data_IF_487244579885
#
_entry.id   IF_487244579885
#
_cell.length_a   1.000
_cell.length_b   1.000
_cell.length_c   1.000
_cell.angle_alpha   90.00
_cell.angle_beta   90.00
_cell.angle_gamma   90.00
#
_symmetry.space_group_name_H-M   'P 1'
#
loop_
_entity.id
_entity.type
_entity.pdbx_description
1 polymer ?
#
# COMPACT_ATOMS: atom_id res chain seq x y z
N UNK A 1 -7.75 9.06 18.29
CA UNK A 1 -8.50 9.85 18.89
C UNK A 1 -9.12 10.49 17.61
N UNK A 2 -8.35 11.83 16.77
CA UNK A 2 -8.19 12.47 16.05
C UNK A 2 -9.37 12.71 14.97
N UNK A 3 -8.93 11.56 14.66
CA UNK A 3 -9.73 10.77 13.36
C UNK A 3 -11.34 10.19 13.23
N UNK A 4 -11.23 9.92 14.38
CA UNK A 4 -12.56 9.37 14.98
C UNK A 4 -13.30 10.41 15.29
N UNK A 5 -12.89 11.67 15.99
CA UNK A 5 -13.45 13.20 16.00
C UNK A 5 -13.78 13.63 14.74
N UNK A 6 -13.31 13.84 14.01
CA UNK A 6 -13.07 14.35 12.86
C UNK A 6 -14.23 13.43 11.76
N UNK A 7 -14.35 12.06 11.95
CA UNK A 7 -15.45 11.30 11.44
C UNK A 7 -16.83 11.80 11.68
N UNK A 8 -16.89 11.89 12.84
CA UNK A 8 -18.24 12.39 14.05
C UNK A 8 -18.27 14.03 13.20
N UNK A 9 -17.25 14.88 13.19
CA UNK A 9 -17.80 16.03 12.70
C UNK A 9 -18.36 16.47 11.55
N UNK A 10 -17.59 15.39 10.55
CA UNK A 10 -18.24 14.91 9.06
C UNK A 10 -19.31 15.26 8.74
N UNK A 11 -19.71 13.77 9.61
CA UNK A 11 -20.79 13.18 9.58
C UNK A 11 -22.07 14.08 9.98
N UNK A 12 -22.06 15.07 11.22
CA UNK A 12 -23.14 16.07 11.92
C UNK A 12 -22.99 16.93 10.93
N UNK A 13 -21.96 17.42 10.17
CA UNK A 13 -21.97 18.65 9.55
C UNK A 13 -22.47 18.43 8.20
N UNK A 14 -22.46 17.12 7.55
CA UNK A 14 -23.56 16.84 6.64
C UNK A 14 -25.02 16.61 6.73
N UNK A 15 -25.36 16.41 8.07
CA UNK A 15 -26.63 16.01 8.45
C UNK A 15 -26.97 16.97 8.40
N UNK A 16 -26.42 18.07 9.08
CA UNK A 16 -26.94 19.36 9.22
C UNK A 16 -26.87 20.51 8.32
N UNK A 17 -26.08 19.89 7.73
CA UNK A 17 -26.14 20.91 6.20
C UNK A 17 -26.94 20.48 5.15
N UNK A 18 -27.51 19.37 5.32
CA UNK A 18 -28.52 18.55 4.24
C UNK A 18 -30.08 19.29 4.76
N UNK A 19 -30.10 19.36 6.18
CA UNK A 19 -31.57 19.88 7.01
C UNK A 19 -31.59 21.10 6.66
N UNK A 20 -30.67 21.82 6.59
CA UNK A 20 -30.57 23.64 6.62
C UNK A 20 -30.86 23.95 5.24
N UNK A 21 -30.28 22.86 4.22
CA UNK A 21 -30.08 23.25 2.46
C UNK A 21 -31.70 23.16 1.88
N UNK A 22 -32.30 21.69 2.44
CA UNK A 22 -33.86 21.48 2.05
C UNK A 22 -35.24 22.64 2.86
N UNK A 23 -34.46 23.18 3.78
CA UNK A 23 -35.53 23.97 4.39
C UNK A 23 -35.85 25.50 2.92
N UNK A 24 -36.99 25.32 2.83
CA UNK A 24 -37.40 26.81 1.89
C UNK A 24 -37.97 27.80 2.71
N UNK A 25 -37.47 29.16 2.61
CA UNK A 25 -36.26 29.57 1.96
C UNK A 25 -34.76 28.69 2.64
N UNK A 26 -33.59 28.04 1.92
CA UNK A 26 -32.56 27.60 2.83
C UNK A 26 -32.41 28.34 3.92
N UNK A 27 -31.97 27.82 4.80
CA UNK A 27 -31.17 28.47 6.26
C UNK A 27 -29.63 28.82 5.92
N UNK A 28 -29.45 29.65 5.62
CA UNK A 28 -28.02 29.51 4.54
C UNK A 28 -26.93 30.04 5.84
N UNK A 29 -27.46 30.60 6.87
CA UNK A 29 -26.23 30.33 7.59
C UNK A 29 -26.19 28.97 8.99
N UNK A 30 -27.20 27.98 8.85
CA UNK A 30 -27.03 26.41 8.79
C UNK A 30 -26.46 26.14 8.41
N UNK A 31 -26.17 26.18 7.10
CA UNK A 31 -25.43 26.11 5.64
C UNK A 31 -23.96 26.07 5.96
N UNK A 32 -23.64 27.91 6.15
CA UNK A 32 -22.88 28.14 6.24
C UNK A 32 -22.09 27.28 7.61
N UNK A 33 -22.59 27.27 9.02
CA UNK A 33 -22.02 26.38 9.84
C UNK A 33 -21.61 25.00 9.78
N UNK A 34 -22.24 24.61 8.85
CA UNK A 34 -22.21 22.73 8.60
C UNK A 34 -21.42 22.67 7.87
N UNK A 35 -21.17 23.80 6.87
CA UNK A 35 -19.22 23.46 6.00
C UNK A 35 -18.22 24.05 7.11
N UNK A 36 -18.20 25.01 8.04
CA UNK A 36 -17.08 25.09 9.03
C UNK A 36 -17.01 23.70 9.74
N UNK A 37 -18.10 23.49 10.31
CA UNK A 37 -17.76 21.56 11.42
C UNK A 37 -17.00 20.90 9.99
N UNK A 38 -17.66 20.80 8.78
CA UNK A 38 -17.03 19.99 7.88
C UNK A 38 -15.52 20.15 7.54
N UNK A 39 -14.82 21.37 7.64
CA UNK A 39 -14.03 21.95 7.58
C UNK A 39 -12.77 21.68 8.56
N UNK A 40 -12.99 21.92 9.65
CA UNK A 40 -12.84 21.36 11.13
C UNK A 40 -12.40 19.50 11.53
N UNK A 41 -13.48 18.89 10.35
CA UNK A 41 -13.69 17.25 10.77
C UNK A 41 -12.27 17.20 9.25
N UNK A 42 -12.50 17.92 8.43
CA UNK A 42 -11.56 17.31 7.13
C UNK A 42 -10.33 17.85 8.13
N UNK A 43 -10.13 18.57 9.24
CA UNK A 43 -8.58 19.03 9.36
C UNK A 43 -8.21 18.15 10.30
N UNK A 44 -8.82 17.87 11.39
CA UNK A 44 -8.56 16.72 12.43
C UNK A 44 -8.51 15.49 12.34
N UNK A 45 -9.25 14.90 10.95
CA UNK A 45 -8.95 13.78 10.01
C UNK A 45 -7.41 13.62 9.62
N UNK A 46 -7.67 14.79 8.85
CA UNK A 46 -5.60 14.96 8.50
C UNK A 46 -4.88 14.74 9.29
N UNK A 47 -4.63 15.37 10.25
CA UNK A 47 -3.70 15.04 11.69
C UNK A 47 -4.01 13.72 12.26
N UNK A 48 -5.17 13.35 12.07
CA UNK A 48 -4.91 12.12 12.47
C UNK A 48 -4.30 11.00 11.97
N UNK A 49 -4.12 10.69 10.39
CA UNK A 49 -4.03 9.90 9.46
C UNK A 49 -2.59 10.37 9.37
N UNK A 50 -1.97 11.68 9.47
CA UNK A 50 -0.44 12.11 9.27
C UNK A 50 0.43 11.51 10.98
N UNK A 51 -0.53 11.34 12.11
CA UNK A 51 0.33 11.13 13.23
C UNK A 51 0.29 9.68 13.53
N UNK A 52 -1.03 8.92 12.73
CA UNK A 52 -1.37 7.47 12.44
C UNK A 52 0.33 7.02 11.62
N UNK A 53 0.37 7.48 10.85
CA UNK A 53 1.38 7.48 9.67
C UNK A 53 2.94 7.42 10.40
N UNK A 54 3.25 8.80 10.93
CA UNK A 54 4.25 9.13 11.72
C UNK A 54 4.65 8.02 12.71
N UNK A 55 3.79 7.50 13.36
CA UNK A 55 3.72 6.71 14.37
C UNK A 55 4.41 5.62 14.40
N UNK A 56 3.78 4.89 12.70
CA UNK A 56 4.27 3.90 12.04
C UNK A 56 5.64 3.56 11.67
N UNK A 57 6.14 4.86 11.42
CA UNK A 57 7.67 5.54 10.86
C UNK A 57 8.22 5.48 12.25
N UNK A 58 7.84 5.49 12.65
CA UNK A 58 8.77 6.27 14.29
C UNK A 58 8.86 4.57 15.38
N UNK A 59 8.09 3.96 14.98
CA UNK A 59 7.98 2.66 15.60
C UNK A 59 8.85 1.55 15.40
N UNK A 60 9.74 1.90 14.27
CA UNK A 60 10.92 0.99 13.49
C UNK A 60 10.19 0.24 12.77
N UNK A 61 8.43 0.21 12.74
CA UNK A 61 7.75 -1.17 11.84
C UNK A 61 7.18 -0.41 10.29
N UNK A 62 7.60 -0.69 9.33
CA UNK A 62 7.88 -0.34 7.91
C UNK A 62 8.43 0.83 7.91
N UNK A 63 9.12 1.08 6.87
CA UNK A 63 10.78 2.13 6.55
C UNK A 63 11.27 1.64 5.49
N UNK A 64 11.90 2.38 4.59
CA UNK A 64 12.89 2.36 4.03
C UNK A 64 13.57 1.18 3.92
N UNK A 65 14.29 1.17 5.14
CA UNK A 65 15.03 -0.47 5.45
C UNK A 65 14.84 -1.19 5.02
N UNK A 66 13.35 -1.44 6.36
CA UNK A 66 12.53 -2.54 6.25
C UNK A 66 12.43 -3.25 4.88
N UNK A 67 11.41 -1.92 4.20
CA UNK A 67 11.39 -2.96 2.74
C UNK A 67 12.53 -3.13 2.08
N UNK A 68 13.54 -2.58 1.81
CA UNK A 68 14.87 -2.80 1.35
C UNK A 68 15.06 -4.15 1.44
N UNK A 69 14.99 -4.18 3.06
CA UNK A 69 16.17 -5.81 3.79
C UNK A 69 14.78 -7.07 3.41
N UNK A 70 13.43 -6.59 3.21
CA UNK A 70 12.54 -7.91 2.58
C UNK A 70 12.44 -7.75 1.23
N UNK A 71 12.83 -7.05 0.47
CA UNK A 71 13.28 -7.38 -0.77
C UNK A 71 14.05 -7.61 -1.31
N UNK A 72 14.92 -7.23 -0.85
CA UNK A 72 16.12 -7.63 -1.24
C UNK A 72 16.47 -9.30 -0.68
N UNK A 73 15.78 -9.73 0.74
CA UNK A 73 15.65 -10.94 0.97
C UNK A 73 14.81 -12.18 -0.31
N UNK A 74 13.82 -11.52 -0.53
CA UNK A 74 13.11 -12.21 -1.51
C UNK A 74 13.66 -12.36 -3.31
N UNK A 75 14.31 -11.31 -3.50
CA UNK A 75 14.88 -11.18 -4.96
C UNK A 75 16.34 -12.20 -4.71
N UNK A 76 17.71 -12.38 -3.88
CA UNK A 76 17.71 -13.21 -3.99
C UNK A 76 17.29 -14.77 -3.50
N UNK A 77 16.40 -15.15 -2.56
CA UNK A 77 15.54 -16.18 -3.27
C UNK A 77 15.10 -16.59 -4.13
N UNK A 78 14.86 -15.76 -5.07
CA UNK A 78 14.13 -15.94 -6.66
C UNK A 78 15.35 -16.26 -7.52
N UNK A 79 16.32 -15.47 -6.87
CA UNK A 79 17.60 -16.02 -8.04
C UNK A 79 18.10 -17.26 -7.91
N UNK A 80 18.11 -17.41 -6.65
CA UNK A 80 18.63 -19.34 -5.75
C UNK A 80 17.77 -19.91 -6.91
N UNK A 81 16.38 -19.78 -7.36
CA UNK A 81 15.49 -20.92 -7.71
C UNK A 81 14.82 -20.39 -8.93
N UNK A 82 15.68 -19.63 -9.95
CA UNK A 82 15.79 -19.22 -11.51
C UNK A 82 15.66 -20.62 -12.32
N UNK A 83 16.71 -21.57 -12.21
CA UNK A 83 17.23 -23.10 -12.64
C UNK A 83 16.52 -23.95 -11.64
N UNK A 84 16.06 -24.13 -10.87
CA UNK A 84 16.19 -24.98 -9.84
C UNK A 84 14.73 -25.79 -10.40
N UNK A 85 14.57 -27.25 -10.08
CA UNK A 85 13.54 -28.23 -10.44
C UNK A 85 11.95 -27.50 -10.07
N UNK A 86 11.51 -27.87 -10.50
CA UNK A 86 9.55 -27.10 -10.81
C UNK A 86 9.14 -27.39 -8.88
N UNK A 87 9.44 -28.33 -8.54
CA UNK A 87 9.18 -29.02 -6.95
C UNK A 87 10.02 -28.06 -6.13
N UNK A 88 10.96 -27.56 -6.13
CA UNK A 88 11.55 -26.38 -5.14
C UNK A 88 11.17 -24.97 -5.59
N UNK A 89 11.14 -24.85 -6.99
CA UNK A 89 10.63 -23.30 -7.26
C UNK A 89 9.02 -23.20 -6.85
N UNK A 90 8.46 -23.99 -6.68
CA UNK A 90 6.87 -23.94 -6.01
C UNK A 90 7.20 -24.16 -4.19
N UNK A 91 7.75 -24.88 -3.98
CA UNK A 91 7.69 -24.62 -2.54
C UNK A 91 8.65 -23.27 -2.11
N UNK A 92 9.51 -22.80 -2.52
CA UNK A 92 10.65 -21.73 -1.96
C UNK A 92 9.47 -20.23 -2.56
N UNK A 93 8.88 -20.48 -3.47
CA UNK A 93 8.28 -19.69 -4.32
C UNK A 93 6.69 -19.22 -3.35
N UNK A 94 6.21 -20.29 -2.72
CA UNK A 94 5.12 -19.86 -1.55
C UNK A 94 5.35 -19.27 -0.55
N UNK A 95 6.59 -19.67 0.07
CA UNK A 95 6.93 -18.58 1.01
C UNK A 95 7.44 -16.90 0.48
N UNK A 96 7.99 -17.28 -0.52
CA UNK A 96 8.17 -15.80 -1.03
C UNK A 96 7.17 -14.77 -0.86
N UNK A 97 6.15 -15.41 -1.87
CA UNK A 97 4.38 -14.38 -2.16
C UNK A 97 4.17 -14.41 -0.33
N UNK A 98 4.36 -14.83 0.22
CA UNK A 98 3.86 -14.88 1.97
C UNK A 98 4.52 -13.93 2.66
N UNK A 99 5.99 -13.72 2.03
CA UNK A 99 7.02 -12.45 2.65
C UNK A 99 6.51 -11.24 1.62
N UNK A 100 6.05 -11.38 0.70
CA UNK A 100 5.53 -10.18 -0.44
C UNK A 100 4.23 -9.55 0.10
N UNK A 101 3.48 -10.32 1.23
CA UNK A 101 2.23 -9.91 1.90
C UNK A 101 2.55 -8.85 2.29
N UNK A 102 3.46 -9.81 3.61
CA UNK A 102 4.28 -8.48 4.89
C UNK A 102 4.73 -6.94 4.24
N UNK A 103 5.58 -6.98 2.79
CA UNK A 103 6.06 -6.26 2.23
C UNK A 103 4.69 -4.96 2.39
N UNK A 104 3.55 -5.65 1.45
CA UNK A 104 2.58 -4.67 1.32
C UNK A 104 1.87 -3.87 2.07
N UNK A 105 2.04 -4.43 3.34
CA UNK A 105 1.32 -4.06 4.63
C UNK A 105 2.34 -2.95 5.64
N UNK A 106 3.75 -3.27 5.33
CA UNK A 106 4.80 -2.49 5.55
C UNK A 106 5.45 -1.27 5.01
N UNK A 107 4.44 -1.43 3.54
CA UNK A 107 4.91 -0.15 2.90
C UNK A 107 3.74 0.79 2.99
N UNK A 108 2.38 1.14 3.81
CA UNK A 108 1.70 1.92 4.00
C UNK A 108 2.65 3.33 4.55
N UNK A 109 3.43 3.38 5.77
CA UNK A 109 4.17 4.51 6.07
C UNK A 109 4.85 5.10 5.20
N UNK A 110 5.14 4.62 3.74
CA UNK A 110 5.77 5.18 2.35
C UNK A 110 4.98 6.58 1.91
N UNK A 111 3.41 6.74 2.74
CA UNK A 111 2.56 7.88 1.95
C UNK A 111 3.13 8.99 2.79
N UNK A 112 3.84 8.94 3.71
CA UNK A 112 4.50 9.93 4.20
C UNK A 112 5.29 11.04 3.04
N UNK A 113 6.26 10.22 2.04
CA UNK A 113 6.92 10.72 1.37
C UNK A 113 5.93 11.23 0.02
N UNK A 114 4.58 11.14 0.22
CA UNK A 114 3.77 11.59 -0.88
C UNK A 114 3.31 10.34 -1.29
N UNK A 115 1.50 10.75 -1.65
CA UNK A 115 0.65 9.50 -2.28
C UNK A 115 1.18 9.21 -3.79
N UNK A 116 1.84 9.90 -4.49
CA UNK A 116 2.65 9.76 -6.06
C UNK A 116 3.61 8.85 -5.89
N UNK A 117 4.51 8.83 -4.74
CA UNK A 117 5.78 8.41 -4.48
C UNK A 117 5.18 6.75 -4.34
N UNK A 118 4.40 6.70 -3.62
CA UNK A 118 3.54 5.65 -2.95
C UNK A 118 2.76 5.03 -4.12
N UNK A 119 2.19 5.41 -4.44
CA UNK A 119 1.79 4.69 -6.01
C UNK A 119 2.29 4.74 -6.61
N UNK A 120 3.61 5.02 -7.33
CA UNK A 120 4.63 4.28 -8.06
C UNK A 120 5.29 3.32 -7.82
N UNK A 121 5.95 3.44 -6.52
CA UNK A 121 6.05 2.42 -5.88
C UNK A 121 5.63 0.83 -5.86
N UNK A 122 3.93 1.13 -5.10
CA UNK A 122 3.02 -0.39 -5.20
C UNK A 122 2.42 -0.44 -6.68
N UNK A 123 2.52 0.17 -7.80
CA UNK A 123 2.37 0.17 -9.20
C UNK A 123 3.21 -1.27 -9.67
N UNK A 124 4.21 -0.72 -9.39
CA UNK A 124 6.02 -1.92 -9.91
C UNK A 124 5.64 -2.66 -8.98
N UNK A 125 5.78 -2.84 -7.68
CA UNK A 125 5.76 -3.74 -6.92
C UNK A 125 4.52 -4.74 -7.16
N UNK A 126 3.15 -4.62 -7.90
CA UNK A 126 2.24 -5.29 -7.77
C UNK A 126 2.06 -5.80 -8.66
N UNK A 127 3.22 -5.46 -10.21
CA UNK A 127 3.16 -6.07 -11.60
C UNK A 127 3.93 -7.06 -11.49
N UNK A 128 5.32 -7.12 -10.41
CA UNK A 128 5.69 -8.41 -10.06
C UNK A 128 5.24 -9.20 -9.19
N UNK A 129 4.44 -9.07 -7.83
CA UNK A 129 3.59 -9.73 -7.32
C UNK A 129 2.58 -10.66 -8.22
N UNK A 130 2.03 -9.72 -9.18
CA UNK A 130 1.01 -10.61 -9.90
C UNK A 130 1.74 -11.11 -10.82
N UNK A 131 2.74 -11.34 -11.74
CA UNK A 131 3.86 -12.14 -12.25
C UNK A 131 4.50 -12.93 -11.48
N UNK A 132 4.90 -13.12 -10.16
CA UNK A 132 5.03 -13.92 -8.97
C UNK A 132 4.03 -15.27 -9.18
N UNK A 133 2.73 -14.27 -8.65
CA UNK A 133 1.44 -15.64 -8.07
C UNK A 133 1.15 -15.98 -9.66
N UNK A 134 1.35 -15.67 -11.56
CA UNK A 134 1.40 -16.31 -12.28
C UNK A 134 2.04 -17.35 -12.38
N UNK A 135 3.51 -17.08 -12.31
CA UNK A 135 4.39 -18.19 -12.35
C UNK A 135 4.07 -19.27 -11.16
N UNK A 136 3.88 -19.43 -10.26
CA UNK A 136 3.75 -20.21 -8.86
C UNK A 136 2.60 -21.31 -9.69
N UNK A 137 1.20 -20.21 -10.00
CA UNK A 137 0.19 -21.28 -10.83
C UNK A 137 0.88 -22.04 -12.20
N UNK A 138 1.30 -21.46 -12.44
CA UNK A 138 1.82 -22.05 -14.11
C UNK A 138 3.04 -23.53 -13.55
N UNK A 139 3.75 -23.06 -12.76
CA UNK A 139 4.66 -24.46 -12.46
C UNK A 139 3.51 -24.88 -11.23
N UNK A 140 2.71 -24.80 -10.42
CA UNK A 140 2.08 -25.78 -9.77
C UNK A 140 0.71 -26.86 -10.89
N UNK A 141 0.37 -26.13 -11.72
CA UNK A 141 -0.56 -27.01 -13.11
C UNK A 141 0.83 -27.34 -14.01
N UNK A 142 1.71 -27.67 -13.71
CA UNK A 142 2.85 -28.34 -14.62
C UNK A 142 3.37 -27.22 -16.03
N UNK A 143 3.12 -26.31 -16.21
CA UNK A 143 3.56 -25.22 -17.28
C UNK A 143 4.83 -24.50 -17.32
N UNK A 144 6.05 -25.58 -16.96
CA UNK A 144 6.91 -25.16 -16.71
C UNK A 144 7.76 -24.09 -17.71
N UNK A 145 7.84 -23.81 -19.43
CA UNK A 145 7.92 -22.37 -19.95
C UNK A 145 7.42 -21.57 -19.62
N UNK A 146 5.75 -21.31 -19.38
CA UNK A 146 5.11 -20.34 -18.43
C UNK A 146 5.59 -19.63 -17.21
N UNK A 147 5.87 -20.98 -16.53
CA UNK A 147 6.27 -20.70 -14.89
C UNK A 147 7.81 -19.57 -14.80
N UNK A 148 8.66 -20.58 -15.80
CA UNK A 148 9.84 -19.75 -16.02
C UNK A 148 9.72 -18.55 -16.66
N UNK A 149 9.38 -17.79 -17.50
CA UNK A 149 8.75 -16.86 -17.92
C UNK A 149 8.15 -15.69 -17.23
N UNK A 150 7.45 -15.95 -16.53
CA UNK A 150 6.82 -15.21 -15.17
C UNK A 150 7.39 -14.97 -14.18
N UNK A 151 8.49 -16.19 -13.45
CA UNK A 151 9.14 -15.70 -12.68
C UNK A 151 10.17 -15.06 -12.95
N UNK A 152 10.53 -14.72 -14.20
CA UNK A 152 11.77 -13.87 -14.59
C UNK A 152 11.14 -12.25 -14.72
N UNK A 153 9.67 -12.27 -15.13
CA UNK A 153 9.28 -11.19 -14.86
C UNK A 153 9.15 -10.43 -13.64
N UNK A 154 8.54 -11.27 -12.79
CA UNK A 154 8.30 -11.20 -11.03
C UNK A 154 10.13 -10.23 -10.65
N UNK A 155 10.64 -11.61 -10.77
CA UNK A 155 11.85 -10.58 -10.48
C UNK A 155 12.53 -9.81 -10.93
N UNK A 156 12.45 -9.43 -12.38
CA UNK A 156 12.90 -8.18 -13.03
C UNK A 156 12.59 -6.66 -12.11
N UNK A 157 10.19 -6.87 -11.72
CA UNK A 157 9.75 -5.93 -11.19
C UNK A 157 10.02 -5.83 -9.79
N UNK A 158 10.19 -6.85 -9.17
CA UNK A 158 10.96 -6.61 -7.87
C UNK A 158 12.40 -6.04 -7.19
N UNK A 159 12.76 -6.41 -8.38
CA UNK A 159 14.50 -5.48 -8.86
C UNK A 159 14.23 -3.91 -8.85
N UNK A 160 13.11 -3.75 -10.01
CA UNK A 160 12.42 -1.94 -10.24
C UNK A 160 11.77 -1.23 -9.18
N UNK A 161 11.20 -2.43 -8.12
CA UNK A 161 11.16 -1.87 -6.65
C UNK A 161 11.73 -1.81 -6.08
N UNK A 162 13.07 -2.46 -5.76
CA UNK A 162 14.05 -2.57 -4.68
C UNK A 162 14.65 -1.17 -5.11
N UNK A 163 14.99 -0.69 -6.27
CA UNK A 163 15.56 0.26 -7.24
C UNK A 163 14.88 1.41 -6.92
N UNK A 164 13.20 1.94 -6.95
CA UNK A 164 12.75 2.80 -6.52
C UNK A 164 12.65 2.97 -4.93
N UNK A 165 12.62 1.79 -4.45
CA UNK A 165 12.58 1.81 -2.87
C UNK A 165 13.61 2.66 -2.24
N UNK A 166 14.96 2.61 -3.29
CA UNK A 166 16.14 2.25 -2.88
C UNK A 166 16.36 4.32 -3.19
N UNK A 167 15.97 4.64 -4.10
CA UNK A 167 15.66 5.90 -4.03
C UNK A 167 15.35 7.04 -3.02
N UNK A 168 14.40 6.44 -2.23
CA UNK A 168 14.10 7.41 -1.27
C UNK A 168 14.64 7.52 -0.25
N UNK A 169 16.11 6.57 0.03
CA UNK A 169 17.18 7.14 1.05
C UNK A 169 18.11 8.00 0.31
N UNK A 170 18.15 8.85 -0.28
CA UNK A 170 18.69 9.89 -0.97
C UNK A 170 17.98 11.04 0.24
#
# INVERSE_FOLDING_TARGET
MKKLVGNVLLTAGLIVGAITAARIPPMWGGVAVSLAIMGVGIFLRRQGEKEELHRAAESGTGGVKELDALLTDAISRIEKIMDAPREEVVRELTKVLEELEEFAEKAQPLRIEGLMTYGNIMSIFSRGERALNRAWSAFADGYEEEGRKYLRYGYEDLKETLSAVRALKV
#
